data_IF_611280328693
#
_entry.id   IF_611280328693
#
_cell.length_a   1.000
_cell.length_b   1.000
_cell.length_c   1.000
_cell.angle_alpha   90.00
_cell.angle_beta   90.00
_cell.angle_gamma   90.00
#
_symmetry.space_group_name_H-M   'P 1'
#
loop_
_entity.id
_entity.type
_entity.pdbx_description
1 polymer ?
#
# COMPACT_ATOMS: atom_id res chain seq x y z
N UNK A 1 17.88 11.59 -26.65
CA UNK A 1 17.38 11.37 -26.42
C UNK A 1 15.08 11.25 -26.50
N UNK A 2 14.51 10.38 -26.76
CA UNK A 2 12.87 10.68 -26.49
C UNK A 2 12.87 10.55 -25.52
N UNK A 3 12.27 12.34 -24.76
CA UNK A 3 11.85 12.06 -23.19
C UNK A 3 11.02 10.89 -23.12
N UNK A 4 10.67 10.08 -22.47
CA UNK A 4 9.57 9.09 -21.84
C UNK A 4 8.45 9.75 -21.35
N UNK A 5 7.03 9.55 -21.65
CA UNK A 5 6.24 10.40 -20.88
C UNK A 5 6.36 10.29 -19.70
N UNK A 6 5.66 11.60 -19.24
CA UNK A 6 5.53 11.64 -17.35
C UNK A 6 4.62 10.43 -16.75
N UNK A 7 4.33 9.55 -15.83
CA UNK A 7 3.47 8.94 -15.48
C UNK A 7 2.53 10.10 -14.41
N UNK A 8 3.09 10.81 -14.36
CA UNK A 8 1.67 11.55 -14.13
C UNK A 8 2.23 13.08 -14.17
N UNK A 9 0.61 13.37 -14.77
CA UNK A 9 0.91 14.79 -15.44
C UNK A 9 -0.53 15.99 -14.65
N UNK A 10 -0.34 16.50 -15.12
CA UNK A 10 -1.26 17.65 -14.54
C UNK A 10 -2.55 17.49 -15.14
N UNK A 11 -3.52 17.62 -14.16
CA UNK A 11 -5.21 17.11 -14.46
C UNK A 11 -5.59 15.66 -14.80
N UNK A 12 -4.04 14.72 -14.43
CA UNK A 12 -4.58 13.50 -14.24
C UNK A 12 -5.48 13.05 -13.23
N UNK A 13 -5.89 11.86 -13.99
CA UNK A 13 -7.25 11.34 -12.60
C UNK A 13 -6.67 9.86 -12.19
N UNK A 14 -6.47 9.80 -11.26
CA UNK A 14 -5.88 8.01 -10.43
C UNK A 14 -7.27 7.95 -10.57
N UNK A 15 -7.63 6.09 -10.30
CA UNK A 15 -8.27 5.42 -9.92
C UNK A 15 -7.51 4.68 -8.86
N UNK A 16 -8.16 4.28 -7.30
CA UNK A 16 -7.56 3.29 -6.59
C UNK A 16 -8.62 2.01 -6.60
N UNK A 17 -8.18 0.76 -7.15
CA UNK A 17 -9.05 -0.32 -7.05
C UNK A 17 -8.87 -1.34 -6.36
N UNK A 18 -9.57 -2.54 -5.85
CA UNK A 18 -9.25 -4.03 -5.32
C UNK A 18 -9.07 -4.31 -6.39
N UNK A 19 -8.15 -5.33 -6.59
CA UNK A 19 -7.84 -6.10 -7.86
C UNK A 19 -8.38 -7.24 -7.76
N UNK A 20 -9.25 -7.80 -8.68
CA UNK A 20 -9.69 -8.73 -8.92
C UNK A 20 -8.68 -10.02 -9.21
N UNK A 21 -9.22 -11.45 -8.53
CA UNK A 21 -9.20 -13.07 -8.84
C UNK A 21 -8.06 -12.54 -10.33
N UNK A 22 -9.39 -12.37 -11.17
CA UNK A 22 -8.84 -12.41 -12.44
C UNK A 22 -7.36 -11.94 -12.99
N UNK A 23 -7.05 -10.70 -12.02
CA UNK A 23 -6.27 -9.51 -12.44
C UNK A 23 -4.85 -9.60 -11.75
N UNK A 24 -4.82 -10.50 -10.64
CA UNK A 24 -4.03 -10.63 -9.75
C UNK A 24 -2.46 -10.27 -10.33
N UNK A 25 -2.49 -10.92 -11.67
CA UNK A 25 -1.05 -11.05 -12.65
C UNK A 25 -0.48 -9.19 -12.24
N UNK A 26 -1.73 -8.55 -12.56
CA UNK A 26 -1.59 -6.85 -13.14
C UNK A 26 -0.16 -6.21 -11.86
N UNK A 27 -0.71 -6.18 -10.41
CA UNK A 27 0.30 -5.80 -9.68
C UNK A 27 1.67 -6.73 -9.48
N UNK A 28 1.65 -7.76 -9.63
CA UNK A 28 2.75 -8.91 -9.54
C UNK A 28 3.92 -8.54 -10.65
N UNK A 29 2.99 -8.36 -11.94
CA UNK A 29 3.97 -7.96 -13.08
C UNK A 29 4.53 -6.29 -12.98
N UNK A 30 3.90 -5.62 -12.36
CA UNK A 30 4.40 -4.52 -12.26
C UNK A 30 5.60 -4.27 -11.39
N UNK A 31 5.13 -4.78 -10.48
CA UNK A 31 6.50 -4.64 -9.44
C UNK A 31 7.48 -5.56 -9.84
N UNK A 32 7.54 -6.83 -10.78
CA UNK A 32 8.14 -7.53 -11.38
C UNK A 32 9.10 -6.15 -12.13
N UNK A 33 8.36 -5.66 -12.67
CA UNK A 33 8.58 -4.55 -14.21
C UNK A 33 9.65 -3.93 -13.27
N UNK A 34 9.46 -2.92 -12.53
CA UNK A 34 10.29 -2.21 -11.72
C UNK A 34 11.60 -2.54 -11.71
N UNK A 35 12.11 -3.74 -11.07
CA UNK A 35 13.14 -4.47 -10.91
C UNK A 35 14.03 -3.72 -9.40
N UNK A 36 13.08 -3.37 -8.68
CA UNK A 36 13.87 -2.64 -8.04
C UNK A 36 14.26 -3.82 -6.44
N UNK A 37 15.42 -4.29 -6.94
CA UNK A 37 15.59 -5.94 -6.63
C UNK A 37 16.14 -5.95 -5.12
N UNK A 38 15.24 -5.29 -3.88
CA UNK A 38 15.31 -4.78 -2.74
C UNK A 38 14.14 -4.74 -1.67
N UNK A 39 12.99 -4.75 -2.09
CA UNK A 39 11.76 -4.43 -1.44
C UNK A 39 10.57 -5.59 -1.28
N UNK A 40 10.71 -6.32 -2.58
CA UNK A 40 9.49 -7.05 -2.61
C UNK A 40 9.62 -8.24 -3.42
N UNK A 41 9.89 -9.42 -3.53
CA UNK A 41 9.35 -10.41 -4.20
C UNK A 41 8.52 -11.20 -3.43
N UNK A 42 7.74 -11.46 -4.10
CA UNK A 42 6.63 -12.15 -2.89
C UNK A 42 6.16 -12.96 -4.56
N UNK A 43 5.93 -14.82 -4.31
CA UNK A 43 5.50 -15.14 -5.03
C UNK A 43 3.73 -15.00 -6.03
N UNK A 44 3.71 -14.92 -6.81
CA UNK A 44 2.46 -15.12 -7.98
C UNK A 44 1.45 -15.27 -7.02
N UNK A 45 1.46 -16.29 -6.27
CA UNK A 45 0.66 -17.09 -5.39
C UNK A 45 -0.03 -16.42 -4.29
N UNK A 46 1.08 -15.30 -3.32
CA UNK A 46 0.69 -14.49 -2.62
C UNK A 46 -0.66 -13.61 -3.15
N UNK A 47 -0.21 -12.61 -4.32
CA UNK A 47 -0.74 -11.95 -4.49
C UNK A 47 -2.46 -12.78 -5.50
N UNK A 48 -2.66 -13.78 -6.04
CA UNK A 48 -3.93 -14.59 -5.85
C UNK A 48 -4.50 -14.85 -5.02
N UNK A 49 -3.98 -15.40 -3.93
CA UNK A 49 -4.58 -15.27 -2.59
C UNK A 49 -5.28 -14.09 -2.28
N UNK A 50 -4.65 -13.02 -1.37
CA UNK A 50 -4.70 -11.49 -1.44
C UNK A 50 -5.91 -11.08 -2.37
N UNK A 51 -6.03 -11.66 -4.15
CA UNK A 51 -7.29 -10.78 -4.83
C UNK A 51 -8.33 -11.60 -4.07
N UNK A 52 -8.31 -13.16 -3.98
CA UNK A 52 -8.96 -13.83 -3.38
C UNK A 52 -10.13 -13.36 -2.03
N UNK A 53 -9.16 -12.54 -2.07
CA UNK A 53 -9.68 -12.32 -0.33
C UNK A 53 -9.63 -10.71 -0.10
N UNK A 54 -10.03 -10.42 -1.40
CA UNK A 54 -10.43 -8.69 -1.62
C UNK A 54 -9.28 -7.84 -0.80
N UNK A 55 -7.95 -8.47 -0.61
CA UNK A 55 -7.18 -7.51 0.05
C UNK A 55 -5.99 -6.94 -0.88
N UNK A 56 -5.80 -6.77 -2.13
CA UNK A 56 -5.14 -7.29 -3.25
C UNK A 56 -5.54 -5.49 -3.92
N UNK A 57 -4.48 -4.59 -3.71
CA UNK A 57 -5.30 -3.24 -4.53
C UNK A 57 -4.49 -2.82 -5.43
N UNK A 58 -4.61 -1.46 -6.47
CA UNK A 58 -3.99 -1.27 -7.33
C UNK A 58 -4.02 0.20 -7.84
N UNK A 59 -3.17 0.80 -7.76
CA UNK A 59 -3.40 2.57 -8.09
C UNK A 59 -3.25 2.45 -9.79
N UNK A 60 -4.40 2.74 -10.90
CA UNK A 60 -4.82 3.49 -11.99
C UNK A 60 -4.25 5.08 -12.07
N UNK A 61 -3.51 5.41 -13.51
CA UNK A 61 -3.35 6.47 -14.06
C UNK A 61 -4.63 6.08 -15.05
N UNK A 62 -5.88 6.22 -14.91
CA UNK A 62 -6.62 6.47 -15.91
C UNK A 62 -6.77 7.08 -16.85
N UNK A 63 -5.96 8.32 -16.86
CA UNK A 63 -5.90 9.01 -18.45
C UNK A 63 -4.62 8.52 -18.75
N UNK A 64 -3.73 7.78 -18.82
CA UNK A 64 -2.73 6.97 -19.49
C UNK A 64 -3.21 5.15 -19.42
N UNK A 65 -4.11 4.95 -19.07
CA UNK A 65 -4.34 3.42 -18.63
C UNK A 65 -3.07 2.71 -17.79
N UNK A 66 -2.23 3.40 -17.05
CA UNK A 66 -1.32 2.64 -16.71
C UNK A 66 -1.69 2.43 -15.10
N UNK A 67 -1.18 1.17 -14.42
CA UNK A 67 -0.56 1.14 -13.00
C UNK A 67 0.50 1.79 -12.80
N UNK A 68 0.42 2.58 -11.96
CA UNK A 68 1.56 3.56 -11.02
C UNK A 68 1.68 3.20 -9.56
N UNK A 69 0.84 2.23 -8.97
CA UNK A 69 1.14 2.14 -7.75
C UNK A 69 0.40 0.77 -7.38
N UNK A 70 0.72 -0.40 -6.30
CA UNK A 70 0.20 -0.86 -5.78
C UNK A 70 0.12 -1.34 -3.76
N UNK A 71 -0.82 -1.99 -3.41
CA UNK A 71 -0.54 -2.20 -2.31
C UNK A 71 -1.29 -3.83 -1.51
N UNK A 72 -0.76 -4.63 -0.98
CA UNK A 72 -1.46 -5.64 -0.02
C UNK A 72 -1.64 -5.67 1.02
N UNK A 73 -2.49 -6.41 1.34
CA UNK A 73 -2.80 -7.00 3.19
C UNK A 73 -2.77 -8.75 2.65
N UNK A 74 -1.66 -9.09 3.27
CA UNK A 74 -1.70 -10.61 3.45
C UNK A 74 -1.77 -11.46 5.10
N UNK A 75 -2.79 -12.21 4.99
CA UNK A 75 -3.17 -12.75 6.14
C UNK A 75 -1.89 -13.69 6.38
N UNK A 76 -1.94 -14.13 7.78
CA UNK A 76 -0.68 -14.81 8.30
C UNK A 76 -1.78 -16.52 8.69
N UNK A 77 -1.51 -17.03 7.58
CA UNK A 77 -1.98 -18.85 7.80
C UNK A 77 -1.91 -19.47 8.68
N UNK A 78 -1.52 -18.81 9.80
CA UNK A 78 -1.80 -20.02 11.09
C UNK A 78 -2.99 -19.52 11.88
N UNK A 79 -3.48 -20.72 11.21
CA UNK A 79 -5.64 -21.32 12.05
C UNK A 79 -5.11 -21.09 13.37
N UNK A 80 -4.01 -21.18 14.25
CA UNK A 80 -3.72 -21.54 16.04
C UNK A 80 -3.77 -20.29 16.46
N UNK A 81 -3.08 -19.42 15.79
CA UNK A 81 -3.36 -18.26 16.78
C UNK A 81 -3.77 -16.50 16.25
N UNK A 82 -3.64 -15.36 16.89
CA UNK A 82 -4.22 -14.54 16.72
C UNK A 82 -4.40 -14.10 15.22
N UNK A 83 -5.16 -13.68 14.61
CA UNK A 83 -5.08 -13.47 13.03
C UNK A 83 -4.42 -12.24 12.93
N UNK A 84 -3.49 -12.78 12.38
CA UNK A 84 -2.12 -11.37 12.10
C UNK A 84 -2.65 -11.26 10.02
N UNK A 85 -2.28 -10.01 9.55
CA UNK A 85 -1.86 -9.33 8.75
C UNK A 85 -1.42 -8.54 8.13
N UNK A 86 -0.37 -8.72 7.58
CA UNK A 86 0.57 -7.81 6.55
C UNK A 86 0.73 -6.91 6.08
N UNK A 87 0.28 -5.43 6.27
CA UNK A 87 0.16 -4.64 5.55
C UNK A 87 1.35 -4.32 4.79
N UNK A 88 1.32 -4.91 3.05
CA UNK A 88 3.18 -4.12 2.51
C UNK A 88 2.42 -4.27 1.15
N UNK A 89 3.71 -4.71 0.17
CA UNK A 89 3.21 -4.37 -0.98
C UNK A 89 3.45 -2.50 -1.43
N UNK A 90 3.76 -2.16 -0.69
CA UNK A 90 3.45 -0.56 -1.15
C UNK A 90 4.67 -0.62 -2.15
N UNK A 91 4.22 -0.47 -3.28
CA UNK A 91 5.06 0.06 -4.16
C UNK A 91 4.57 0.54 -5.80
N UNK A 92 5.01 1.99 -5.54
CA UNK A 92 4.62 2.77 -6.45
C UNK A 92 6.26 3.28 -7.70
N UNK A 93 5.36 3.65 -8.97
CA UNK A 93 6.73 3.54 -9.84
C UNK A 93 7.57 5.09 -9.34
N UNK A 94 8.77 4.92 -9.86
CA UNK A 94 9.66 6.35 -9.02
C UNK A 94 9.25 7.48 -9.26
N UNK A 95 8.67 7.74 -10.34
CA UNK A 95 8.14 8.96 -10.95
C UNK A 95 6.66 9.28 -10.42
N UNK A 96 5.72 8.86 -9.65
CA UNK A 96 4.46 8.57 -8.85
C UNK A 96 5.07 8.99 -7.23
N UNK A 97 6.25 8.87 -6.71
CA UNK A 97 6.38 9.01 -5.36
C UNK A 97 6.75 10.60 -4.88
N UNK A 98 6.83 10.98 -4.14
CA UNK A 98 6.61 12.17 -3.50
C UNK A 98 5.15 13.09 -3.41
N UNK A 99 4.01 12.28 -4.42
CA UNK A 99 2.71 12.98 -4.99
C UNK A 99 1.46 12.86 -3.42
N UNK A 100 2.24 11.98 -2.12
CA UNK A 100 1.67 11.79 -1.26
C UNK A 100 0.70 10.54 -1.73
N UNK A 101 0.77 9.53 -2.60
CA UNK A 101 -0.47 8.54 -2.99
C UNK A 101 0.07 7.37 -1.78
N UNK A 102 1.29 7.33 -1.93
CA UNK A 102 1.25 5.99 -0.46
C UNK A 102 0.45 6.23 0.39
N UNK A 103 0.65 7.39 1.23
CA UNK A 103 0.44 7.84 2.81
C UNK A 103 -1.62 7.63 2.55
N UNK A 104 -2.12 7.74 0.99
CA UNK A 104 -3.90 7.82 0.89
C UNK A 104 -3.94 6.43 0.78
N UNK A 105 -2.95 5.85 -0.21
CA UNK A 105 -3.37 4.33 -0.07
C UNK A 105 -3.62 3.48 0.82
N UNK A 106 -2.68 3.53 1.81
CA UNK A 106 -2.62 2.68 3.19
C UNK A 106 -3.95 3.49 3.72
N UNK A 107 -3.97 4.69 4.25
CA UNK A 107 -5.94 5.04 4.29
C UNK A 107 -6.44 4.23 3.94
N UNK A 108 -6.82 4.34 2.51
CA UNK A 108 -7.67 3.55 2.45
C UNK A 108 -8.18 2.13 2.26
N UNK A 109 -6.66 1.53 2.35
CA UNK A 109 -6.44 0.39 2.49
C UNK A 109 -6.91 -0.18 4.02
N UNK A 110 -6.51 0.43 5.20
CA UNK A 110 -6.94 0.33 6.18
C UNK A 110 -8.45 0.60 6.63
N UNK A 111 -8.83 1.72 6.01
CA UNK A 111 -10.58 1.81 6.08
C UNK A 111 -11.35 1.22 5.57
N UNK A 112 -11.30 -0.04 4.31
CA UNK A 112 -11.63 -0.74 3.77
C UNK A 112 -11.71 -1.70 4.39
N UNK A 113 -10.53 -2.33 5.04
CA UNK A 113 -10.35 -3.36 5.68
C UNK A 113 -10.95 -3.54 6.69
N UNK A 114 -10.78 -2.84 7.94
CA UNK A 114 -11.60 -2.68 8.51
C UNK A 114 -13.42 -2.46 9.17
N UNK A 115 -13.46 -1.40 7.77
CA UNK A 115 -14.97 -1.03 8.01
C UNK A 115 -15.83 -1.68 6.16
N UNK A 116 -15.21 -2.19 6.01
CA UNK A 116 -15.89 -1.99 4.51
C UNK A 116 -15.96 -3.22 3.71
N UNK A 117 -14.81 -4.34 4.40
CA UNK A 117 -14.25 -5.66 3.62
C UNK A 117 -15.40 -6.39 4.25
N UNK A 118 -16.45 -6.46 4.98
CA UNK A 118 -17.16 -7.37 6.18
C UNK A 118 -16.12 -8.34 6.65
N UNK A 119 -14.79 -8.97 6.27
CA UNK A 119 -14.02 -9.91 6.94
C UNK A 119 -13.25 -9.40 8.12
N UNK A 120 -13.14 -8.30 8.39
CA UNK A 120 -12.19 -8.21 9.41
C UNK A 120 -12.62 -8.65 10.41
N UNK A 121 -11.89 -9.27 11.35
CA UNK A 121 -12.26 -9.52 12.80
C UNK A 121 -11.68 -8.79 14.04
N UNK A 122 -12.54 -8.64 15.11
CA UNK A 122 -11.77 -7.59 16.46
C UNK A 122 -10.52 -8.50 16.51
N UNK A 123 -10.68 -9.18 17.13
CA UNK A 123 -9.15 -10.11 17.03
C UNK A 123 -8.01 -9.85 15.67
N UNK A 124 -8.28 -9.60 14.43
CA UNK A 124 -7.27 -9.55 13.41
C UNK A 124 -5.98 -8.30 13.29
N UNK A 125 -4.94 -8.74 14.24
CA UNK A 125 -4.38 -7.25 14.28
C UNK A 125 -3.30 -7.21 12.98
N UNK A 126 -3.32 -5.92 12.26
CA UNK A 126 -2.53 -5.37 11.05
C UNK A 126 -1.32 -4.90 11.48
N UNK A 127 -0.49 -5.58 10.94
CA UNK A 127 1.47 -5.30 11.12
C UNK A 127 1.76 -4.84 9.79
N UNK A 128 2.73 -4.20 10.43
CA UNK A 128 3.79 -3.91 8.58
C UNK A 128 5.53 -3.53 9.07
N UNK A 129 5.60 -4.14 8.55
CA UNK A 129 7.60 -4.07 8.39
C UNK A 129 8.24 -3.23 7.73
N UNK A 130 8.93 -2.09 7.86
CA UNK A 130 10.40 -1.36 6.89
C UNK A 130 11.80 -2.54 7.89
N UNK A 131 12.24 -2.66 6.15
CA UNK A 131 13.51 -2.70 6.09
C UNK A 131 14.37 -1.65 6.28
N UNK A 132 15.49 -2.24 7.32
CA UNK A 132 16.47 -1.23 8.15
C UNK A 132 16.99 -0.30 6.97
N UNK A 133 16.86 1.26 6.39
CA UNK A 133 17.30 2.02 5.83
C UNK A 133 16.28 2.47 4.59
N UNK A 134 15.28 2.15 4.45
CA UNK A 134 13.83 2.23 3.99
C UNK A 134 13.16 3.10 4.60
N UNK A 135 13.77 4.62 4.29
CA UNK A 135 12.67 5.58 5.33
C UNK A 135 11.22 5.86 4.15
N UNK A 136 11.50 5.75 3.02
CA UNK A 136 10.23 5.82 2.32
C UNK A 136 8.88 5.75 2.87
N UNK A 137 8.45 4.43 3.33
CA UNK A 137 7.19 3.98 3.64
C UNK A 137 6.81 4.38 4.83
N UNK A 138 7.91 4.93 5.83
CA UNK A 138 7.53 5.58 7.01
C UNK A 138 6.27 6.54 7.74
N UNK A 139 6.59 7.44 6.44
CA UNK A 139 5.45 8.67 6.83
C UNK A 139 4.38 8.12 6.63
N UNK A 140 4.21 7.65 5.70
CA UNK A 140 2.73 7.09 5.10
C UNK A 140 2.51 5.51 6.30
N UNK A 141 2.66 5.18 6.83
CA UNK A 141 2.36 4.24 8.00
C UNK A 141 1.88 4.54 9.03
N UNK A 142 2.73 5.95 9.75
CA UNK A 142 2.49 6.63 10.61
C UNK A 142 1.66 7.96 10.44
N UNK A 143 1.49 8.39 9.04
CA UNK A 143 0.00 9.29 9.09
C UNK A 143 -1.49 8.48 8.76
N UNK A 144 -1.32 6.79 8.42
CA UNK A 144 -2.25 6.40 8.59
C UNK A 144 -2.27 5.42 10.33
N UNK A 145 -1.86 5.88 11.09
CA UNK A 145 -1.72 5.99 12.73
C UNK A 145 -1.31 4.34 12.68
N UNK A 146 -0.44 3.81 12.09
CA UNK A 146 0.55 2.67 12.61
C UNK A 146 1.45 3.21 13.72
N UNK A 147 2.08 2.41 14.41
CA UNK A 147 2.36 2.77 16.03
C UNK A 147 3.87 1.60 15.68
N UNK A 148 5.20 2.41 16.13
CA UNK A 148 6.20 1.35 15.95
C UNK A 148 6.31 0.36 17.39
N UNK A 149 6.83 -0.64 16.70
CA UNK A 149 6.27 -1.89 18.12
C UNK A 149 8.74 -2.05 18.54
N UNK A 150 8.98 -1.79 17.65
CA UNK A 150 10.42 -1.97 17.83
C UNK A 150 11.38 -2.74 16.39
N UNK A 151 12.32 -3.38 16.93
CA UNK A 151 13.24 -3.97 16.08
C UNK A 151 12.71 -5.27 15.64
N UNK A 152 12.70 -6.11 14.48
CA UNK A 152 12.39 -7.03 14.41
C UNK A 152 13.21 -7.62 13.12
N UNK A 153 13.77 -8.84 13.92
CA UNK A 153 14.97 -9.31 12.84
C UNK A 153 14.23 -10.85 12.36
N UNK A 154 14.67 -10.64 10.85
CA UNK A 154 13.51 -11.66 10.32
C UNK A 154 15.10 -12.96 9.63
N UNK A 155 14.96 -13.57 9.86
CA UNK A 155 16.17 -14.98 9.56
C UNK A 155 15.97 -16.09 8.69
N UNK A 156 16.84 -15.79 7.82
CA UNK A 156 16.85 -16.81 6.92
C UNK A 156 15.94 -17.88 6.40
N UNK A 157 14.58 -18.33 5.86
CA UNK A 157 14.02 -19.33 6.51
C UNK A 157 12.94 -18.91 7.31
N UNK A 158 12.80 -18.38 7.78
CA UNK A 158 11.36 -17.25 8.88
C UNK A 158 10.39 -17.00 8.17
N UNK A 159 10.86 -16.62 6.79
CA UNK A 159 9.47 -16.48 6.00
C UNK A 159 9.86 -17.35 4.46
N UNK A 160 9.00 -17.11 3.68
CA UNK A 160 9.48 -17.75 2.40
C UNK A 160 10.40 -17.32 1.74
N UNK A 161 11.32 -17.87 0.89
CA UNK A 161 12.22 -17.73 0.85
C UNK A 161 13.18 -16.38 -0.31
N UNK A 162 12.41 -16.01 -0.08
CA UNK A 162 12.66 -14.12 -0.81
C UNK A 162 13.44 -12.89 0.53
N UNK A 163 13.05 -13.14 1.34
CA UNK A 163 13.96 -12.27 1.98
C UNK A 163 15.39 -12.19 2.29
N UNK A 164 15.82 -13.71 2.01
CA UNK A 164 16.81 -14.36 2.29
C UNK A 164 18.07 -12.98 1.11
N UNK A 165 17.62 -13.09 0.07
CA UNK A 165 18.82 -11.54 -0.69
C UNK A 165 18.81 -11.13 -0.16
N UNK A 166 18.15 -10.02 0.77
CA UNK A 166 18.11 -8.90 1.88
C UNK A 166 19.14 -8.90 2.48
N UNK A 167 19.32 -10.21 3.33
CA UNK A 167 21.27 -10.48 4.26
C UNK A 167 21.96 -9.80 3.21
N UNK A 168 22.62 -8.56 4.34
CA UNK A 168 23.76 -8.01 3.71
C UNK A 168 24.98 -9.37 4.09
N UNK A 169 26.16 -8.73 3.19
CA UNK A 169 27.13 -9.97 3.41
C UNK A 169 28.01 -9.91 4.70
N UNK A 170 27.59 -11.24 5.37
CA UNK A 170 28.56 -11.41 6.64
C UNK A 170 26.97 -11.49 7.42
N UNK A 171 25.73 -11.37 7.37
CA UNK A 171 24.57 -10.91 8.16
C UNK A 171 23.81 -12.64 8.31
N UNK A 172 23.47 -12.79 9.11
CA UNK A 172 21.99 -14.10 9.08
C UNK A 172 20.88 -13.74 9.13
N UNK A 173 20.82 -12.26 9.55
CA UNK A 173 19.15 -11.93 9.18
C UNK A 173 18.46 -10.76 8.49
N UNK A 174 17.87 -10.08 8.46
CA UNK A 174 17.39 -8.68 7.92
C UNK A 174 16.62 -8.38 8.89
N UNK A 175 17.48 -7.12 9.11
CA UNK A 175 17.09 -6.03 9.93
C UNK A 175 15.82 -5.16 9.70
N UNK A 176 14.71 -5.36 10.24
CA UNK A 176 13.50 -4.20 9.95
C UNK A 176 13.08 -3.27 11.29
N UNK A 177 12.03 -3.10 10.61
CA UNK A 177 11.52 -2.04 12.34
C UNK A 177 9.99 -2.50 11.64
N UNK A 178 9.06 -3.06 12.99
CA UNK A 178 7.76 -3.34 13.15
C UNK A 178 6.96 -2.57 13.44
N UNK A 179 5.47 -2.58 13.14
CA UNK A 179 4.23 -1.60 13.23
C UNK A 179 3.24 -2.16 13.21
N UNK A 180 2.27 -1.78 14.20
CA UNK A 180 1.06 -2.47 14.65
C UNK A 180 0.01 -1.25 14.42
N UNK A 181 -0.27 -1.46 13.76
CA UNK A 181 -2.23 -0.27 13.33
C UNK A 181 -2.71 -0.20 14.79
N UNK A 182 -3.39 0.69 15.08
CA UNK A 182 -3.45 1.62 16.05
C UNK A 182 -5.33 1.34 16.07
N UNK A 183 -6.02 0.64 15.85
CA UNK A 183 -7.68 0.60 15.92
C UNK A 183 -8.42 1.30 16.21
N UNK A 184 -7.77 2.39 17.20
CA UNK A 184 -8.83 3.68 18.07
C UNK A 184 -8.72 4.87 16.58
N UNK A 185 -7.66 4.49 15.74
CA UNK A 185 -7.38 5.61 14.97
C UNK A 185 -8.67 5.78 13.61
N UNK A 186 -9.21 4.96 13.62
CA UNK A 186 -10.29 4.62 12.58
C UNK A 186 -10.70 5.40 12.01
N UNK A 187 -11.81 5.95 13.16
CA UNK A 187 -12.72 6.99 12.91
C UNK A 187 -11.83 8.18 12.95
N UNK A 188 -10.32 8.71 12.92
CA UNK A 188 -9.84 10.02 12.38
C UNK A 188 -9.51 9.60 10.75
N UNK A 189 -9.44 8.10 10.81
CA UNK A 189 -8.72 7.68 9.09
C UNK A 189 -10.48 7.54 8.15
N UNK A 190 -11.52 7.25 8.74
CA UNK A 190 -12.76 7.95 8.18
C UNK A 190 -13.00 9.32 7.96
N UNK A 191 -12.79 10.31 8.86
CA UNK A 191 -12.88 11.51 8.99
C UNK A 191 -11.84 12.28 7.58
N UNK A 192 -10.66 11.92 7.62
CA UNK A 192 -9.83 12.10 7.16
C UNK A 192 -10.18 12.51 5.64
N UNK A 193 -10.15 10.91 4.80
CA UNK A 193 -11.24 10.32 3.45
C UNK A 193 -11.95 11.05 3.20
N UNK A 194 -13.17 11.05 4.14
CA UNK A 194 -14.37 12.04 4.07
C UNK A 194 -14.00 13.58 3.80
N UNK A 195 -13.00 14.26 4.44
CA UNK A 195 -12.67 15.36 4.53
C UNK A 195 -11.91 15.27 2.85
N UNK A 196 -11.12 14.60 2.42
CA UNK A 196 -10.10 14.33 1.58
C UNK A 196 -11.34 14.89 -0.06
N UNK A 197 -12.35 13.94 0.20
CA UNK A 197 -13.49 13.94 -1.07
C UNK A 197 -14.18 14.62 -0.97
N UNK A 198 -14.65 15.36 0.22
CA UNK A 198 -15.82 16.24 -0.18
C UNK A 198 -15.50 17.80 0.37
N UNK A 199 -14.32 17.72 1.00
CA UNK A 199 -13.45 19.62 0.99
C UNK A 199 -12.45 19.55 0.38
N UNK A 200 -11.34 18.75 -0.25
CA UNK A 200 -10.20 18.82 -0.94
C UNK A 200 -10.92 18.27 -2.39
N UNK A 201 -12.45 17.86 -2.63
CA UNK A 201 -12.82 17.56 -3.87
C UNK A 201 -11.90 16.31 -4.58
N UNK A 202 -11.19 15.26 -3.81
CA UNK A 202 -10.72 14.47 -4.25
C UNK A 202 -9.06 14.95 -4.94
N UNK A 203 -8.41 16.06 -4.56
CA UNK A 203 -7.14 16.46 -5.65
C UNK A 203 -6.06 16.20 -4.60
N UNK A 204 -5.21 16.34 -5.24
CA UNK A 204 -3.44 16.19 -4.55
C UNK A 204 -3.09 17.20 -5.50
N UNK A 205 -2.59 18.54 -5.43
CA UNK A 205 -1.49 19.17 -4.98
C UNK A 205 -0.31 19.26 -5.05
N UNK A 206 0.58 18.81 -6.27
CA UNK A 206 2.40 18.89 -5.63
C UNK A 206 2.57 20.58 -6.48
N UNK A 207 3.30 21.06 -5.64
CA UNK A 207 4.09 21.90 -6.18
C UNK A 207 5.45 21.84 -6.36
N UNK A 208 5.79 22.42 -7.91
CA UNK A 208 7.20 22.14 -7.89
C UNK A 208 7.68 23.26 -8.44
N UNK A 209 8.69 24.46 -8.45
CA UNK A 209 9.70 25.09 -8.98
C UNK A 209 9.17 25.38 -10.84
N UNK A 210 8.85 24.02 -10.98
CA UNK A 210 8.51 24.51 -12.96
C UNK A 210 7.06 24.14 -13.18
N UNK A 211 6.67 24.22 -11.31
CA UNK A 211 4.90 24.89 -11.99
C UNK A 211 3.96 23.52 -10.84
N UNK A 212 2.80 23.58 -10.07
CA UNK A 212 2.08 23.17 -9.97
C UNK A 212 1.37 21.96 -11.15
N UNK A 213 1.16 20.48 -10.29
CA UNK A 213 0.57 19.59 -10.92
C UNK A 213 -0.37 18.93 -9.73
N UNK A 214 -1.35 18.77 -10.44
CA UNK A 214 -2.93 18.58 -9.75
C UNK A 214 -3.31 17.33 -9.88
N UNK A 215 -4.07 16.83 -9.70
CA UNK A 215 -4.38 15.11 -9.89
C UNK A 215 -5.53 14.61 -8.98
N UNK A 216 -6.96 14.31 -9.63
CA UNK A 216 -7.76 14.06 -9.03
C UNK A 216 -7.42 12.34 -8.73
N UNK A 217 -8.17 11.89 -7.76
CA UNK A 217 -7.90 10.69 -6.95
C UNK A 217 -9.35 9.79 -6.31
N UNK A 218 -9.61 9.01 -7.27
CA UNK A 218 -11.01 8.49 -7.34
C UNK A 218 -10.90 7.19 -6.72
N UNK A 219 -11.27 6.88 -5.22
CA UNK A 219 -11.23 5.39 -4.71
C UNK A 219 -13.10 4.90 -4.27
N UNK A 220 -14.05 5.34 -5.11
CA UNK A 220 -15.05 5.23 -4.81
C UNK A 220 -15.44 3.80 -5.40
N UNK A 221 -14.85 2.94 -6.12
CA UNK A 221 -14.90 1.32 -6.29
C UNK A 221 -14.31 0.55 -4.91
N UNK A 222 -13.92 1.01 -4.28
CA UNK A 222 -13.39 0.48 -3.08
C UNK A 222 -14.02 0.73 -1.93
N UNK A 223 -14.10 2.04 -1.32
CA UNK A 223 -15.01 2.90 -0.48
C UNK A 223 -16.03 3.37 -0.86
N UNK A 224 -17.54 3.32 -0.94
CA UNK A 224 -18.21 4.28 -1.43
C UNK A 224 -18.58 5.64 -1.11
N UNK A 225 -18.53 6.63 -1.26
CA UNK A 225 -19.24 7.44 -0.81
C UNK A 225 -20.22 7.77 0.62
N UNK A 226 -20.86 6.90 0.21
CA UNK A 226 -22.18 7.03 1.13
C UNK A 226 -21.66 5.69 2.14
N UNK A 227 -20.66 5.35 2.12
CA UNK A 227 -19.80 4.60 3.03
C UNK A 227 -18.91 5.19 4.45
N UNK A 228 -18.55 6.24 3.56
CA UNK A 228 -17.56 7.54 4.52
C UNK A 228 -18.51 8.60 5.49
N UNK A 229 -19.00 7.73 5.99
CA UNK A 229 -20.08 8.23 7.28
C UNK A 229 -19.08 8.70 8.47
N UNK A 230 -19.45 10.03 8.85
CA UNK A 230 -18.78 10.49 10.31
C UNK A 230 -19.62 9.83 11.23
#
# INVERSE_FOLDING_TARGET
MALRPAVIRDQDRIDVRLTGEAEYLIPFTFIEALNEGTLFDRPAHAFLEAARERRLFHVLNRTTDNIIGTGIIQGSGDEKSTKQAEVGGLMFHPAARGFGLCSLLVKIMMVYAIKESDRDSPDEEYLAHVIDGNDLPLHSLLEAGFRPIGPVDVHRGDIDAVIDYMIKGGESVVHMHGFVFDREVIGKLVLSLWKFVNEDHGVITRSDPAGDIRMTVDFSQVIPPTDLKI
#
